data_IF_166803962959
#
_entry.id   IF_166803962959
#
_cell.length_a   1.000
_cell.length_b   1.000
_cell.length_c   1.000
_cell.angle_alpha   90.00
_cell.angle_beta   90.00
_cell.angle_gamma   90.00
#
_symmetry.space_group_name_H-M   'P 1'
#
loop_
_entity.id
_entity.type
_entity.pdbx_description
1 polymer ?
#
# COMPACT_ATOMS: atom_id res chain seq x y z
N UNK A 1 22.67 -24.40 18.23
CA UNK A 1 21.32 -23.35 18.93
C UNK A 1 21.40 -22.27 18.95
N UNK A 2 23.09 -21.60 18.24
CA UNK A 2 22.61 -19.88 17.61
C UNK A 2 21.82 -19.41 16.68
N UNK A 3 22.09 -20.59 15.47
CA UNK A 3 20.88 -20.49 14.21
C UNK A 3 19.65 -20.50 14.41
N UNK A 4 19.33 -20.99 15.18
CA UNK A 4 17.63 -21.08 15.93
C UNK A 4 17.40 -20.18 16.50
N UNK A 5 18.53 -19.18 16.94
CA UNK A 5 17.85 -18.09 17.69
C UNK A 5 17.73 -16.63 16.35
N UNK A 6 18.63 -16.95 15.83
CA UNK A 6 18.90 -15.92 14.66
C UNK A 6 17.79 -15.85 13.91
N UNK A 7 17.13 -17.22 13.28
CA UNK A 7 16.59 -17.40 12.58
C UNK A 7 14.80 -16.75 13.53
N UNK A 8 15.01 -17.74 14.45
CA UNK A 8 13.80 -16.96 15.49
C UNK A 8 13.48 -15.26 15.44
N UNK A 9 14.80 -14.51 15.91
CA UNK A 9 14.30 -13.30 15.47
C UNK A 9 14.35 -12.52 14.67
N UNK A 10 15.30 -12.80 13.37
CA UNK A 10 14.54 -12.83 12.29
C UNK A 10 13.35 -12.46 11.93
N UNK A 11 12.24 -13.81 12.09
CA UNK A 11 11.14 -13.72 11.46
C UNK A 11 10.22 -13.10 12.84
N UNK A 12 10.90 -13.02 14.08
CA UNK A 12 9.75 -11.67 14.59
C UNK A 12 9.81 -10.42 13.95
N UNK A 13 11.14 -9.71 13.76
CA UNK A 13 11.18 -8.60 13.03
C UNK A 13 10.80 -8.63 11.74
N UNK A 14 10.44 -9.64 10.82
CA UNK A 14 9.62 -9.41 9.90
C UNK A 14 8.33 -9.33 9.41
N UNK A 15 7.95 -9.81 10.95
CA UNK A 15 6.10 -10.17 10.94
C UNK A 15 5.98 -8.47 11.94
N UNK A 16 6.90 -7.85 12.72
CA UNK A 16 6.90 -6.57 13.30
C UNK A 16 7.27 -5.47 12.23
N UNK A 17 7.78 -5.36 11.15
CA UNK A 17 8.15 -4.83 10.23
C UNK A 17 6.89 -4.58 9.01
N UNK A 18 5.57 -5.93 8.71
CA UNK A 18 5.14 -5.97 8.41
C UNK A 18 3.59 -5.26 8.85
N UNK A 19 3.59 -5.36 10.43
CA UNK A 19 2.44 -5.60 10.79
C UNK A 19 2.23 -3.78 11.19
N UNK A 20 3.70 -2.79 11.45
CA UNK A 20 4.05 -1.13 10.90
C UNK A 20 3.46 -0.94 9.83
N UNK A 21 3.95 -2.13 8.68
CA UNK A 21 3.61 -1.07 7.05
C UNK A 21 1.94 -1.45 6.72
N UNK A 22 1.53 -2.17 7.37
CA UNK A 22 -0.05 -2.27 7.44
C UNK A 22 -0.88 -1.57 8.22
N UNK A 23 -0.72 -1.26 9.45
CA UNK A 23 -0.84 -0.10 9.91
C UNK A 23 -0.78 1.31 9.31
N UNK A 24 0.44 1.69 8.89
CA UNK A 24 0.35 3.10 7.83
C UNK A 24 -0.27 2.78 6.35
N UNK A 25 -0.25 1.75 5.90
CA UNK A 25 -1.28 1.63 4.57
C UNK A 25 -2.73 1.93 4.38
N UNK A 26 -3.24 1.35 6.39
CA UNK A 26 -4.66 1.73 6.50
C UNK A 26 -4.61 2.74 7.03
N UNK A 27 -4.33 3.87 7.46
CA UNK A 27 -4.08 5.28 7.53
C UNK A 27 -3.90 5.71 6.02
N UNK A 28 -3.50 5.39 5.24
CA UNK A 28 -3.36 6.38 3.90
C UNK A 28 -4.52 5.91 3.02
N UNK A 29 -4.78 4.65 3.29
CA UNK A 29 -6.21 4.52 2.41
C UNK A 29 -7.29 4.94 2.71
N UNK A 30 -7.24 4.97 4.25
CA UNK A 30 -8.58 6.13 5.09
C UNK A 30 -8.38 7.46 4.80
N UNK A 31 -7.67 7.96 4.66
CA UNK A 31 -7.09 9.72 4.18
C UNK A 31 -7.32 9.86 2.82
N UNK A 32 -7.11 8.62 2.07
CA UNK A 32 -7.18 9.02 0.19
C UNK A 32 -8.78 8.78 0.45
N UNK A 33 -9.90 7.98 0.96
CA UNK A 33 -11.16 7.72 0.75
C UNK A 33 -11.96 9.11 1.68
N UNK A 34 -11.33 9.92 1.96
CA UNK A 34 -11.87 10.84 2.63
C UNK A 34 -11.18 11.85 1.82
N UNK A 35 -10.37 12.54 1.29
CA UNK A 35 -10.41 13.05 0.01
C UNK A 35 -10.80 12.99 -1.19
N UNK A 36 -11.54 11.74 -1.48
CA UNK A 36 -11.80 11.58 -2.53
C UNK A 36 -14.09 11.61 -2.13
N UNK A 37 -13.99 11.46 -1.19
CA UNK A 37 -15.33 11.78 -0.67
C UNK A 37 -15.57 13.91 -0.43
N UNK A 38 -14.40 14.36 -0.25
CA UNK A 38 -14.11 15.43 -0.06
C UNK A 38 -14.34 16.16 -1.43
N UNK A 39 -14.10 15.78 -2.08
CA UNK A 39 -13.92 16.19 -3.61
C UNK A 39 -14.83 16.08 -4.73
N UNK A 40 -15.67 15.08 -4.14
CA UNK A 40 -17.53 14.72 -4.54
C UNK A 40 -18.03 15.82 -3.81
N UNK A 41 -17.67 16.22 -2.77
CA UNK A 41 -18.92 16.89 -2.40
C UNK A 41 -18.45 18.59 -2.60
N UNK A 42 -17.17 18.91 -3.43
CA UNK A 42 -16.71 19.75 -4.04
C UNK A 42 -17.16 20.09 -5.19
N UNK A 43 -16.94 18.96 -5.93
CA UNK A 43 -17.85 18.66 -7.32
C UNK A 43 -19.61 19.18 -7.79
N UNK A 44 -19.85 18.44 -6.39
CA UNK A 44 -21.11 18.71 -6.57
C UNK A 44 -21.82 20.04 -6.10
N UNK A 45 -20.83 20.51 -5.00
CA UNK A 45 -21.31 22.06 -4.90
C UNK A 45 -21.15 22.94 -5.73
N UNK A 46 -20.09 22.69 -6.94
CA UNK A 46 -19.52 23.65 -8.10
C UNK A 46 -20.60 23.56 -8.99
N UNK A 47 -21.14 22.43 -9.08
CA UNK A 47 -22.34 21.97 -10.33
C UNK A 47 -23.67 22.41 -9.93
N UNK A 48 -23.75 22.09 -8.21
CA UNK A 48 -25.26 23.10 -7.67
C UNK A 48 -25.65 24.58 -8.17
N UNK A 49 -24.06 25.05 -8.30
CA UNK A 49 -24.00 26.66 -8.31
C UNK A 49 -23.67 26.67 -9.72
N UNK A 50 -23.32 26.63 -10.60
CA UNK A 50 -23.12 26.21 -12.13
C UNK A 50 -24.74 25.96 -12.07
N UNK A 51 -25.95 25.33 -11.83
CA UNK A 51 -26.84 25.07 -12.29
C UNK A 51 -27.62 26.22 -11.45
N UNK A 52 -27.29 27.18 -10.95
CA UNK A 52 -28.13 28.18 -10.07
C UNK A 52 -27.39 29.60 -10.95
N UNK A 53 -26.69 29.58 -11.29
CA UNK A 53 -25.95 30.60 -12.23
C UNK A 53 -25.05 31.23 -11.28
N UNK A 54 -24.40 30.83 -10.54
CA UNK A 54 -23.79 31.72 -9.44
C UNK A 54 -22.62 31.16 -9.49
N UNK A 55 -21.89 30.28 -10.78
CA UNK A 55 -20.69 29.80 -11.07
C UNK A 55 -20.03 29.57 -12.67
N UNK A 56 -19.19 29.53 -13.21
CA UNK A 56 -18.81 29.32 -14.46
C UNK A 56 -18.74 27.60 -14.45
N UNK A 57 -19.29 27.21 -16.00
CA UNK A 57 -18.82 25.89 -16.18
C UNK A 57 -17.16 25.18 -15.97
N UNK A 58 -16.50 26.06 -16.00
CA UNK A 58 -15.20 26.36 -15.72
C UNK A 58 -14.99 25.66 -13.98
N UNK A 59 -15.61 26.29 -13.35
CA UNK A 59 -15.39 25.64 -12.00
C UNK A 59 -16.28 24.34 -11.64
N UNK A 60 -17.25 24.22 -12.43
CA UNK A 60 -17.32 22.85 -12.12
C UNK A 60 -16.34 21.43 -12.72
N UNK A 61 -16.29 21.84 -13.85
CA UNK A 61 -14.65 21.01 -15.12
C UNK A 61 -13.16 20.99 -13.69
N UNK A 62 -12.67 22.52 -13.18
CA UNK A 62 -12.00 22.12 -12.12
C UNK A 62 -12.36 21.50 -10.95
N UNK A 63 -13.19 21.62 -10.34
CA UNK A 63 -14.01 20.19 -9.04
C UNK A 63 -13.52 18.88 -9.88
N UNK A 64 -13.94 18.34 -10.92
CA UNK A 64 -14.24 17.08 -11.51
C UNK A 64 -12.92 17.01 -12.29
N UNK A 65 -11.83 17.58 -12.10
CA UNK A 65 -10.81 17.57 -12.28
C UNK A 65 -9.61 16.73 -10.81
N UNK A 66 -9.87 17.73 -10.16
CA UNK A 66 -9.78 17.44 -8.90
C UNK A 66 -10.11 16.21 -7.93
N UNK A 67 -11.44 15.80 -8.17
CA UNK A 67 -12.16 15.24 -7.84
C UNK A 67 -11.60 12.94 -8.77
N UNK A 68 -11.23 13.40 -10.13
CA UNK A 68 -10.91 12.68 -10.79
C UNK A 68 -8.83 11.93 -10.35
N UNK A 69 -8.26 13.40 -10.19
CA UNK A 69 -6.98 13.08 -9.37
C UNK A 69 -6.66 12.77 -7.86
N UNK A 70 -8.11 12.92 -7.29
CA UNK A 70 -7.98 12.16 -5.85
C UNK A 70 -8.54 10.51 -6.05
N UNK A 71 -9.15 10.26 -6.84
CA UNK A 71 -9.77 8.70 -7.18
C UNK A 71 -8.52 7.96 -7.80
N UNK A 72 -7.81 8.56 -8.70
CA UNK A 72 -6.70 7.95 -8.89
C UNK A 72 -5.00 7.88 -8.20
N UNK A 73 -5.51 8.50 -7.21
CA UNK A 73 -4.64 8.09 -5.77
C UNK A 73 -5.13 7.44 -4.82
N UNK A 74 -6.40 7.05 -4.75
CA UNK A 74 -6.88 6.13 -3.86
C UNK A 74 -6.64 4.81 -4.66
N UNK A 75 -6.77 4.56 -5.82
CA UNK A 75 -6.64 3.44 -6.96
C UNK A 75 -5.00 3.32 -6.94
N UNK A 76 -4.23 3.98 -7.05
CA UNK A 76 -2.72 3.69 -6.99
C UNK A 76 -2.16 3.23 -5.47
N UNK A 77 -2.86 3.86 -4.46
CA UNK A 77 -2.39 3.33 -2.92
C UNK A 77 -3.28 1.87 -2.78
N UNK A 78 -4.62 1.69 -3.23
CA UNK A 78 -5.20 0.01 -2.98
C UNK A 78 -4.19 -0.93 -4.00
N UNK A 79 -3.38 -0.45 -5.18
CA UNK A 79 -2.49 -1.10 -5.88
C UNK A 79 -1.48 -1.86 -5.54
N UNK A 80 -1.19 -0.74 -4.79
CA UNK A 80 0.27 -0.77 -3.61
C UNK A 80 -0.14 -1.61 -2.47
N UNK A 81 -1.05 -1.76 -1.76
CA UNK A 81 -1.61 -2.30 -0.95
C UNK A 81 -1.25 -3.97 -1.05
N UNK A 82 -2.12 -4.43 -2.47
CA UNK A 82 -2.52 -5.68 -2.73
C UNK A 82 -0.97 -6.07 -3.14
N UNK A 83 0.01 -5.30 -4.06
CA UNK A 83 1.32 -5.43 -4.30
C UNK A 83 1.90 -6.29 -3.08
N UNK A 84 1.96 -5.55 -1.70
CA UNK A 84 2.40 -5.47 -0.29
C UNK A 84 1.83 -6.92 0.13
N UNK A 85 0.75 -6.87 0.23
CA UNK A 85 -0.23 -7.85 0.53
C UNK A 85 0.41 -9.60 -0.43
N UNK A 86 0.63 -9.67 -1.16
CA UNK A 86 1.18 -10.68 -2.84
C UNK A 86 2.78 -10.87 -1.65
N UNK A 87 3.27 -9.71 -1.73
CA UNK A 87 4.83 -9.97 -1.07
C UNK A 87 4.90 -10.67 0.02
N UNK A 88 3.85 -9.96 1.48
CA UNK A 88 3.93 -10.88 2.29
C UNK A 88 3.35 -12.30 2.54
N UNK A 89 2.43 -12.83 1.56
CA UNK A 89 2.23 -14.07 1.49
C UNK A 89 3.34 -15.26 1.10
N UNK A 90 4.29 -14.48 -0.03
CA UNK A 90 5.58 -15.11 -0.25
C UNK A 90 6.48 -15.07 0.82
N UNK A 91 6.53 -13.94 1.15
CA UNK A 91 7.43 -13.71 2.67
C UNK A 91 7.23 -14.96 3.89
N UNK A 92 5.85 -15.23 3.98
CA UNK A 92 5.14 -16.40 4.94
C UNK A 92 5.17 -17.63 4.50
N UNK A 93 5.03 -17.74 3.69
CA UNK A 93 4.52 -19.29 2.26
C UNK A 93 5.89 -19.82 1.69
N UNK A 94 6.41 -18.67 1.43
CA UNK A 94 7.91 -19.35 0.26
C UNK A 94 9.16 -19.05 1.14
N UNK A 95 9.16 -17.74 2.12
CA UNK A 95 10.56 -17.19 2.36
C UNK A 95 11.31 -18.29 3.06
N UNK A 96 10.66 -19.77 3.79
CA UNK A 96 11.72 -20.75 4.67
C UNK A 96 12.74 -21.48 3.74
N UNK A 97 12.85 -21.15 2.49
CA UNK A 97 13.46 -22.17 1.86
C UNK A 97 14.81 -21.78 1.25
N UNK A 98 14.87 -20.57 1.31
CA UNK A 98 16.49 -20.16 0.26
C UNK A 98 17.65 -20.32 1.66
N UNK A 99 17.87 -20.66 2.43
CA UNK A 99 18.76 -21.21 3.39
C UNK A 99 19.09 -22.12 3.62
N UNK A 100 18.46 -23.15 2.49
CA UNK A 100 19.14 -25.00 2.87
C UNK A 100 20.42 -25.06 1.82
N UNK A 101 20.70 -24.02 1.03
CA UNK A 101 22.13 -24.17 0.42
C UNK A 101 23.49 -24.21 1.48
N UNK A 102 23.15 -24.99 2.46
CA UNK A 102 24.91 -25.66 2.59
C UNK A 102 25.47 -26.76 1.80
N UNK A 103 26.18 -26.31 0.86
CA UNK A 103 27.37 -27.54 0.40
C UNK A 103 28.19 -27.58 1.51
N UNK A 104 28.41 -28.89 1.71
CA UNK A 104 28.73 -30.08 3.04
C UNK A 104 29.53 -30.63 1.71
N UNK A 105 30.94 -31.00 2.59
CA UNK A 105 32.09 -30.90 2.28
C UNK A 105 32.84 -31.73 1.52
N UNK A 106 33.61 -31.26 0.64
CA UNK A 106 34.72 -31.84 0.00
C UNK A 106 35.88 -30.87 -0.47
N UNK A 107 36.97 -31.34 0.80
CA UNK A 107 38.33 -30.89 0.64
C UNK A 107 38.92 -31.74 2.19
N UNK A 108 40.17 -32.25 1.79
CA UNK A 108 41.62 -31.99 0.34
C UNK A 108 41.92 -33.88 0.30
N UNK A 109 42.30 -33.90 -0.89
CA UNK A 109 43.50 -35.21 -1.05
C UNK A 109 44.32 -35.79 0.15
N UNK A 110 44.45 -36.45 -0.21
CA UNK A 110 45.25 -38.16 0.12
C UNK A 110 45.64 -39.52 -0.53
#
# INVERSE_FOLDING_TARGET
>A
MAQYRSTLNRALQEVADNAVSQRALQQQLKAMQQAVTAATEAHRVARNRYEGGLARYLDVLSAEDQLLASVRQLVDVQSRALTLDIGLHRALGGGWSESAGAPDPVSPEA
#
